data_IF_125485100412
#
_entry.id   IF_125485100412
#
_cell.length_a   1.000
_cell.length_b   1.000
_cell.length_c   1.000
_cell.angle_alpha   90.00
_cell.angle_beta   90.00
_cell.angle_gamma   90.00
#
_symmetry.space_group_name_H-M   'P 1'
#
loop_
_entity.id
_entity.type
_entity.pdbx_description
1 polymer ?
#
# COMPACT_ATOMS: atom_id res chain seq x y z
N UNK A 1 -10.61 16.58 -4.21
CA UNK A 1 -10.38 17.64 -5.31
C UNK A 1 -9.99 17.09 -6.70
N UNK A 2 -9.69 15.57 -6.98
CA UNK A 2 -10.26 15.50 -8.44
C UNK A 2 -11.49 15.57 -8.85
N UNK A 3 -12.60 15.48 -8.27
CA UNK A 3 -13.82 15.78 -8.72
C UNK A 3 -14.30 17.27 -8.67
N UNK A 4 -13.42 18.02 -8.14
CA UNK A 4 -13.67 19.36 -8.38
C UNK A 4 -12.78 20.11 -9.34
N UNK A 5 -11.99 19.23 -10.33
CA UNK A 5 -10.61 19.83 -11.04
C UNK A 5 -10.11 20.94 -10.52
N UNK A 6 -9.36 20.84 -9.25
CA UNK A 6 -8.42 22.02 -8.87
C UNK A 6 -7.51 22.05 -9.23
N UNK A 7 -6.84 22.83 -9.62
CA UNK A 7 -5.92 23.46 -10.29
C UNK A 7 -4.36 23.03 -10.21
N UNK A 8 -4.09 22.96 -8.70
CA UNK A 8 -3.48 22.31 -8.11
C UNK A 8 -2.83 20.94 -8.60
N UNK A 9 -3.43 20.02 -9.09
CA UNK A 9 -3.75 18.69 -9.34
C UNK A 9 -2.61 18.84 -10.90
N UNK A 10 -2.49 19.98 -11.64
CA UNK A 10 -1.66 20.12 -13.26
C UNK A 10 0.13 20.29 -12.23
N UNK A 11 -0.15 20.82 -11.64
CA UNK A 11 1.27 20.98 -11.01
C UNK A 11 1.95 19.71 -10.09
N UNK A 12 1.38 18.86 -10.15
CA UNK A 12 1.54 17.22 -9.53
C UNK A 12 2.25 16.89 -10.78
N UNK A 13 3.64 15.82 -9.90
CA UNK A 13 4.18 14.71 -11.05
C UNK A 13 4.25 13.82 -9.79
N UNK A 14 4.25 13.50 -8.70
CA UNK A 14 3.96 12.22 -7.99
C UNK A 14 3.10 12.20 -6.65
N UNK A 15 2.28 11.55 -6.77
CA UNK A 15 1.05 11.21 -5.52
C UNK A 15 1.65 9.45 -4.82
N UNK A 16 1.26 9.91 -3.37
CA UNK A 16 1.58 8.59 -2.45
C UNK A 16 1.09 8.35 -2.07
N UNK A 17 0.46 7.16 -2.27
CA UNK A 17 -0.44 6.10 -1.65
C UNK A 17 0.28 5.42 -0.38
N UNK A 18 -0.05 5.78 0.67
CA UNK A 18 0.60 5.02 1.51
C UNK A 18 -0.13 3.95 2.54
N UNK A 19 -0.37 3.08 2.97
CA UNK A 19 -0.87 1.84 3.85
C UNK A 19 -2.06 0.96 2.42
N UNK A 20 -1.00 0.60 1.71
CA UNK A 20 -2.17 0.04 0.31
C UNK A 20 -2.71 -1.08 0.76
N UNK A 21 -2.66 -1.69 1.77
CA UNK A 21 -3.21 -2.74 2.33
C UNK A 21 -4.62 -3.00 2.87
N UNK A 22 -4.85 -1.15 2.82
CA UNK A 22 -6.46 -1.23 3.29
C UNK A 22 -7.35 -1.25 2.16
N UNK A 23 -6.94 -1.81 0.94
CA UNK A 23 -7.28 -1.52 -0.42
C UNK A 23 -8.97 -2.09 -0.20
N UNK A 24 -8.38 -3.78 0.36
CA UNK A 24 -9.64 -4.77 0.63
C UNK A 24 -10.41 -4.49 1.62
N UNK A 25 -10.48 -3.10 2.01
CA UNK A 25 -11.39 -2.26 3.35
C UNK A 25 -12.90 -2.16 2.36
N UNK A 26 -14.30 -2.65 2.84
CA UNK A 26 -15.20 -2.33 1.93
C UNK A 26 -15.40 -1.08 2.00
N UNK A 27 -15.24 -0.25 3.02
CA UNK A 27 -15.93 1.26 3.22
C UNK A 27 -14.75 2.33 2.33
N UNK A 28 -13.48 2.08 2.48
CA UNK A 28 -12.13 2.90 1.88
C UNK A 28 -11.95 2.41 -0.08
N UNK A 29 -11.90 1.07 0.13
CA UNK A 29 -11.47 0.58 -1.19
C UNK A 29 -11.77 0.73 -2.41
N UNK A 30 -13.00 1.21 -2.31
CA UNK A 30 -13.73 2.21 -3.68
C UNK A 30 -13.23 3.77 -3.23
N UNK A 31 -13.12 4.31 -2.89
CA UNK A 31 -12.21 5.30 -3.08
C UNK A 31 -10.62 5.28 -3.97
N UNK A 32 -10.23 4.27 -2.79
CA UNK A 32 -8.74 4.03 -3.62
C UNK A 32 -8.76 3.63 -5.32
N UNK A 33 -9.49 2.90 -5.68
CA UNK A 33 -10.17 2.70 -6.76
C UNK A 33 -10.49 3.89 -7.71
N UNK A 34 -10.85 4.65 -7.47
CA UNK A 34 -11.63 5.95 -8.19
C UNK A 34 -10.40 6.75 -8.29
N UNK A 35 -9.71 7.23 -7.15
CA UNK A 35 -8.53 8.41 -7.19
C UNK A 35 -7.58 7.21 -8.01
N UNK A 36 -7.48 6.30 -7.97
CA UNK A 36 -6.25 5.73 -9.82
C UNK A 36 -6.97 5.85 -10.29
N UNK A 37 -7.97 5.39 -10.91
CA UNK A 37 -8.62 5.42 -12.04
C UNK A 37 -8.71 7.07 -12.81
N UNK A 38 -9.10 8.22 -11.41
CA UNK A 38 -9.09 9.57 -11.76
C UNK A 38 -7.95 10.41 -12.23
N UNK A 39 -6.80 9.86 -11.93
CA UNK A 39 -5.76 10.65 -11.73
C UNK A 39 -5.73 10.74 -13.01
N UNK A 40 -4.88 12.27 -13.54
CA UNK A 40 -4.08 12.31 -14.95
C UNK A 40 -2.87 11.50 -15.41
N UNK A 41 -2.86 11.70 -16.79
CA UNK A 41 -1.91 10.56 -17.32
C UNK A 41 -0.38 10.90 -16.88
N UNK A 42 -0.27 12.28 -16.75
CA UNK A 42 0.92 12.61 -15.75
C UNK A 42 1.29 12.29 -14.88
N UNK A 43 0.12 12.29 -13.96
CA UNK A 43 1.02 11.75 -12.65
C UNK A 43 1.42 10.52 -12.58
N UNK A 44 2.42 10.53 -11.77
CA UNK A 44 3.01 9.32 -11.19
C UNK A 44 2.89 8.39 -10.43
N UNK A 45 2.89 7.35 -9.69
CA UNK A 45 2.63 6.67 -8.51
C UNK A 45 3.15 6.27 -7.56
N UNK A 46 3.73 6.05 -6.48
CA UNK A 46 4.49 5.19 -5.33
C UNK A 46 3.04 5.18 -4.14
N UNK A 47 3.34 3.66 -3.86
CA UNK A 47 2.22 3.16 -3.26
C UNK A 47 3.66 2.05 -2.58
N UNK A 48 3.06 2.80 -0.82
CA UNK A 48 3.43 2.14 0.28
C UNK A 48 2.81 1.35 0.89
N UNK A 49 3.38 -0.13 1.38
CA UNK A 49 2.08 -0.86 2.24
C UNK A 49 2.97 -1.56 3.13
N UNK A 50 2.33 -2.31 3.58
CA UNK A 50 2.55 -3.55 4.80
C UNK A 50 2.34 -4.68 3.83
N UNK A 51 3.09 -5.77 4.32
CA UNK A 51 3.34 -7.36 3.30
C UNK A 51 1.51 -7.50 2.91
N UNK A 52 1.35 -7.59 1.80
CA UNK A 52 0.60 -8.18 1.46
C UNK A 52 0.64 -9.07 0.40
N UNK A 53 -0.18 -10.31 0.00
CA UNK A 53 -0.11 -11.62 -0.68
C UNK A 53 -0.46 -11.34 -2.18
N UNK A 54 -0.73 -9.91 -2.56
CA UNK A 54 -1.34 -9.60 -3.92
C UNK A 54 -0.85 -8.81 -4.84
N UNK A 55 0.38 -8.81 -3.88
CA UNK A 55 1.38 -7.39 -4.76
C UNK A 55 1.28 -7.31 -6.27
N UNK A 56 1.58 -8.46 -6.86
CA UNK A 56 2.08 -8.59 -8.37
C UNK A 56 0.46 -8.05 -9.35
N UNK A 57 -0.90 -8.73 -8.93
CA UNK A 57 -1.87 -8.49 -9.60
C UNK A 57 -2.54 -6.96 -9.36
N UNK A 58 -2.00 -6.37 -8.19
CA UNK A 58 -2.53 -4.92 -8.04
C UNK A 58 -1.71 -4.08 -8.61
N UNK A 59 0.36 -4.24 -8.55
CA UNK A 59 0.58 -3.77 -9.58
C UNK A 59 0.52 -3.87 -11.01
N UNK A 60 -0.15 -4.86 -11.69
CA UNK A 60 -0.45 -4.97 -12.78
C UNK A 60 -1.61 -4.29 -13.72
N UNK A 61 -2.59 -4.33 -12.55
CA UNK A 61 -3.67 -3.41 -12.69
C UNK A 61 -3.59 -2.05 -12.63
N UNK A 62 -2.99 -1.70 -11.59
CA UNK A 62 -2.39 -0.41 -11.57
C UNK A 62 -1.85 0.32 -12.83
N UNK A 63 -0.57 -0.56 -13.55
CA UNK A 63 0.11 -0.41 -14.48
C UNK A 63 -0.76 -0.43 -16.28
N UNK A 64 -1.64 -1.48 -15.83
CA UNK A 64 -2.62 -1.76 -17.18
C UNK A 64 -3.28 -0.14 -17.24
N UNK A 65 -4.18 0.37 -15.91
CA UNK A 65 -5.10 1.63 -15.84
C UNK A 65 -4.20 2.37 -15.95
N UNK A 66 -2.94 2.80 -15.85
CA UNK A 66 -2.11 3.84 -16.01
C UNK A 66 -1.43 3.60 -17.42
N UNK A 67 -1.49 2.37 -18.15
CA UNK A 67 -0.34 2.89 -19.11
C UNK A 67 0.89 3.04 -18.75
N UNK A 68 1.44 2.63 -17.51
CA UNK A 68 2.55 2.79 -16.89
C UNK A 68 3.63 2.02 -16.21
N UNK A 69 4.91 1.78 -16.62
CA UNK A 69 5.33 0.19 -16.07
C UNK A 69 5.86 0.46 -14.27
N UNK A 70 5.05 -0.21 -13.67
CA UNK A 70 5.25 -0.40 -11.91
C UNK A 70 5.69 -1.09 -11.60
N UNK A 71 6.96 -1.08 -10.48
CA UNK A 71 7.80 -2.04 -10.29
C UNK A 71 7.64 -2.32 -9.03
N UNK A 72 7.19 -3.99 -8.59
CA UNK A 72 7.25 -4.26 -7.50
C UNK A 72 8.21 -4.60 -6.41
N UNK A 73 8.51 -3.94 -5.48
CA UNK A 73 9.60 -3.68 -4.28
C UNK A 73 8.92 -4.56 -3.03
N UNK A 74 9.65 -5.77 -2.42
CA UNK A 74 9.18 -6.05 -1.18
C UNK A 74 10.58 -6.85 -0.51
N UNK A 75 10.17 -6.97 0.49
CA UNK A 75 10.56 -7.67 1.60
C UNK A 75 9.79 -8.37 2.55
N UNK A 76 10.39 -9.65 2.91
CA UNK A 76 9.73 -10.53 3.81
C UNK A 76 10.21 -10.74 4.99
N UNK A 77 11.79 -9.72 4.94
CA UNK A 77 12.39 -9.70 6.67
C UNK A 77 12.05 -8.31 7.28
N UNK A 78 11.85 -8.23 9.09
CA UNK A 78 11.75 -6.94 9.53
C UNK A 78 12.99 -6.54 9.68
N UNK A 79 13.35 -5.46 9.35
CA UNK A 79 14.78 -4.41 10.13
C UNK A 79 14.83 -4.92 11.48
N UNK A 80 13.61 -4.66 12.31
CA UNK A 80 13.81 -4.71 13.67
C UNK A 80 13.05 -6.46 14.20
N UNK A 81 13.70 -7.33 14.41
CA UNK A 81 13.50 -8.61 14.75
C UNK A 81 12.20 -8.59 15.70
N UNK A 82 11.18 -9.14 15.66
CA UNK A 82 10.17 -9.82 17.13
C UNK A 82 10.34 -11.16 17.55
N UNK A 83 10.35 -10.99 18.63
CA UNK A 83 10.10 -11.75 20.29
C UNK A 83 8.63 -12.01 20.72
N UNK A 84 7.94 -13.52 20.45
CA UNK A 84 7.10 -13.82 20.70
C UNK A 84 6.63 -14.19 21.92
N UNK A 85 5.90 -13.55 23.24
CA UNK A 85 5.83 -14.11 24.64
C UNK A 85 4.36 -14.46 24.86
N UNK A 86 4.15 -15.47 25.50
CA UNK A 86 3.12 -15.71 26.32
C UNK A 86 3.20 -15.02 27.59
N UNK A 87 1.93 -14.89 28.06
CA UNK A 87 2.21 -14.21 29.64
C UNK A 87 0.88 -15.16 30.33
N UNK A 88 1.59 -15.84 31.42
CA UNK A 88 1.02 -17.00 32.07
C UNK A 88 1.22 -17.04 33.33
N UNK A 89 0.53 -17.19 34.43
CA UNK A 89 0.70 -17.21 36.03
C UNK A 89 1.65 -16.24 36.15
N UNK A 90 1.74 -15.25 35.87
CA UNK A 90 2.90 -14.14 36.28
C UNK A 90 4.16 -14.01 35.82
N UNK A 91 4.18 -15.08 34.90
CA UNK A 91 5.23 -15.17 33.81
C UNK A 91 5.08 -14.69 32.41
N UNK A 92 6.57 -14.40 31.91
CA UNK A 92 6.62 -14.37 30.37
C UNK A 92 7.38 -15.32 30.00
N UNK A 93 6.44 -15.87 29.15
CA UNK A 93 7.07 -17.49 28.32
C UNK A 93 7.40 -17.40 26.86
N UNK A 94 8.72 -17.42 26.33
CA UNK A 94 9.01 -16.96 24.88
C UNK A 94 8.68 -17.69 24.12
N UNK A 95 7.83 -17.93 22.84
CA UNK A 95 7.15 -19.06 21.85
C UNK A 95 7.80 -19.25 20.94
N UNK A 96 8.55 -17.56 20.13
CA UNK A 96 8.94 -17.37 18.97
C UNK A 96 9.91 -16.63 19.13
N UNK A 97 11.25 -17.39 18.16
CA UNK A 97 12.51 -16.39 17.99
C UNK A 97 12.62 -15.99 16.84
N UNK A 98 13.14 -14.80 16.78
CA UNK A 98 13.39 -13.61 15.80
C UNK A 98 12.67 -14.18 14.41
N UNK A 99 11.47 -13.22 14.10
CA UNK A 99 11.15 -13.24 13.07
C UNK A 99 11.12 -12.00 12.51
#
# INVERSE_FOLDING_TARGET
MLYRGADLIRDIEWVIFDEVHYINDRDRGVVWEEVIIMLPEHVSIIMLSATVPNTFEFADWVGRTKQKPVYVVSTFKRPVPLQHYLWCHGKMFKIVDDT
#
